data_IF_918005922184
#
_entry.id   IF_918005922184
#
_cell.length_a   1.000
_cell.length_b   1.000
_cell.length_c   1.000
_cell.angle_alpha   90.00
_cell.angle_beta   90.00
_cell.angle_gamma   90.00
#
_symmetry.space_group_name_H-M   'P 1'
#
loop_
_entity.id
_entity.type
_entity.pdbx_description
1 polymer ?
#
# COMPACT_ATOMS: atom_id res chain seq x y z
N UNK A 1 -27.05 -11.54 -17.01
CA UNK A 1 -26.00 -10.49 -17.40
C UNK A 1 -26.25 -9.21 -16.81
N UNK A 2 -26.63 -8.75 -15.97
CA UNK A 2 -26.31 -7.74 -14.89
C UNK A 2 -25.38 -7.67 -13.53
N UNK A 3 -26.08 -9.17 -13.11
CA UNK A 3 -25.13 -9.84 -11.85
C UNK A 3 -23.73 -9.83 -11.50
N UNK A 4 -22.84 -9.55 -12.90
CA UNK A 4 -21.71 -9.46 -12.78
C UNK A 4 -20.93 -8.43 -12.88
N UNK A 5 -21.70 -7.68 -13.26
CA UNK A 5 -20.94 -6.00 -13.15
C UNK A 5 -20.89 -5.16 -11.60
N UNK A 6 -22.14 -5.47 -10.84
CA UNK A 6 -22.09 -5.49 -9.68
C UNK A 6 -21.57 -5.71 -8.46
N UNK A 7 -20.35 -7.21 -8.96
CA UNK A 7 -19.19 -7.45 -8.62
C UNK A 7 -17.66 -6.92 -8.61
N UNK A 8 -17.75 -5.95 -9.11
CA UNK A 8 -16.77 -4.90 -9.19
C UNK A 8 -17.03 -4.10 -8.16
N UNK A 9 -17.52 -4.36 -7.11
CA UNK A 9 -17.63 -3.95 -5.23
C UNK A 9 -16.17 -3.32 -5.26
N UNK A 10 -16.03 -2.05 -4.45
CA UNK A 10 -14.86 -1.54 -4.63
C UNK A 10 -13.95 -1.65 -3.34
N UNK A 11 -13.42 -2.75 -4.06
CA UNK A 11 -11.94 -3.18 -3.57
C UNK A 11 -11.07 -2.25 -4.29
N UNK A 12 -10.58 -1.17 -3.55
CA UNK A 12 -9.54 -0.60 -3.17
C UNK A 12 -8.41 -1.55 -3.41
N UNK A 13 -8.12 -1.81 -5.00
CA UNK A 13 -6.93 -2.56 -5.69
C UNK A 13 -5.89 -2.55 -4.92
N UNK A 14 -6.01 -3.31 -3.64
CA UNK A 14 -4.93 -3.68 -2.68
C UNK A 14 -3.89 -4.56 -3.51
N UNK A 15 -3.00 -4.09 -4.14
CA UNK A 15 -2.01 -4.86 -4.77
C UNK A 15 -1.06 -5.68 -3.57
N UNK A 16 -1.04 -5.60 -2.80
CA UNK A 16 -0.28 -5.98 -1.28
C UNK A 16 -1.93 -7.40 -1.43
N UNK A 17 -1.07 -8.53 -1.41
CA UNK A 17 -1.95 -9.46 -1.23
C UNK A 17 -2.26 -9.78 0.03
N UNK A 18 -3.55 -10.01 -0.22
CA UNK A 18 -4.60 -10.45 0.80
C UNK A 18 -4.22 -11.28 1.59
N UNK A 19 -3.88 -12.14 1.67
CA UNK A 19 -3.62 -13.70 2.98
C UNK A 19 -2.30 -13.14 3.68
N UNK A 20 -1.86 -12.16 3.89
CA UNK A 20 -1.16 -11.31 4.85
C UNK A 20 -0.75 -10.17 5.00
N UNK A 21 -1.22 -9.53 3.74
CA UNK A 21 -1.10 -8.31 3.72
C UNK A 21 -1.72 -7.36 5.17
N UNK A 22 -3.32 -7.87 5.27
CA UNK A 22 -3.90 -7.39 6.32
C UNK A 22 -3.34 -7.67 7.81
N UNK A 23 -2.55 -8.71 7.90
CA UNK A 23 -1.58 -8.53 9.04
C UNK A 23 -1.04 -7.93 9.60
N UNK A 24 0.03 -8.03 8.10
CA UNK A 24 0.89 -6.83 8.12
C UNK A 24 0.55 -5.37 8.64
N UNK A 25 -0.45 -5.07 7.98
CA UNK A 25 -0.59 -3.70 8.20
C UNK A 25 -1.37 -3.73 9.07
N UNK A 26 -2.01 -4.27 10.18
CA UNK A 26 -2.45 -4.26 11.39
C UNK A 26 -1.38 -3.57 12.42
N UNK A 27 -0.39 -4.54 11.91
CA UNK A 27 0.68 -4.58 12.87
C UNK A 27 1.31 -3.45 12.61
N UNK A 28 1.74 -2.76 11.28
CA UNK A 28 2.59 -1.25 10.93
C UNK A 28 1.74 -0.38 10.96
N UNK A 29 0.22 -0.62 11.28
CA UNK A 29 -0.63 0.57 11.87
C UNK A 29 -0.79 0.81 13.11
N UNK A 30 0.04 0.32 14.17
CA UNK A 30 0.22 0.37 15.47
C UNK A 30 1.67 1.33 15.73
N UNK A 31 1.02 2.81 16.29
CA UNK A 31 1.94 3.60 16.16
C UNK A 31 3.36 3.34 17.28
N UNK A 32 4.55 3.43 16.50
CA UNK A 32 5.99 2.92 16.97
C UNK A 32 6.89 3.38 16.80
N UNK A 33 8.03 3.29 17.01
CA UNK A 33 9.25 3.81 16.41
C UNK A 33 9.35 2.89 15.19
N UNK A 34 9.03 1.47 15.01
CA UNK A 34 9.36 0.41 13.74
C UNK A 34 7.89 0.36 13.00
N UNK A 35 7.20 1.32 12.79
CA UNK A 35 5.63 1.20 12.17
C UNK A 35 6.42 1.74 10.87
N UNK A 36 4.93 1.88 9.94
CA UNK A 36 5.06 2.17 8.56
C UNK A 36 5.78 3.75 8.05
N UNK A 37 5.84 4.52 9.01
CA UNK A 37 6.36 5.95 8.63
C UNK A 37 8.00 5.51 8.54
N UNK A 38 8.42 4.28 9.39
CA UNK A 38 9.74 4.11 9.63
C UNK A 38 10.59 3.38 8.12
N UNK A 39 9.22 2.68 7.46
CA UNK A 39 9.10 2.18 5.97
C UNK A 39 8.96 3.26 4.74
N UNK A 40 8.75 4.23 5.27
CA UNK A 40 8.24 5.32 4.02
C UNK A 40 9.70 6.08 4.05
N UNK A 41 10.60 6.51 5.03
CA UNK A 41 11.61 7.11 5.18
C UNK A 41 12.52 5.81 4.95
N UNK A 42 12.41 4.86 4.73
CA UNK A 42 13.62 4.19 4.15
C UNK A 42 13.76 3.75 2.97
N UNK A 43 12.06 3.31 2.05
CA UNK A 43 11.83 3.34 0.97
C UNK A 43 12.08 5.22 0.21
N UNK A 44 13.01 5.98 0.90
CA UNK A 44 13.16 7.35 0.52
C UNK A 44 11.96 7.92 0.25
N UNK A 45 10.89 7.72 0.54
CA UNK A 45 9.44 8.79 0.32
C UNK A 45 10.09 10.10 1.12
N UNK A 46 9.20 11.46 0.52
CA UNK A 46 9.16 12.59 0.90
C UNK A 46 8.30 12.20 2.59
N UNK A 47 8.65 13.37 3.44
CA UNK A 47 7.45 14.12 4.29
C UNK A 47 5.81 14.17 4.01
N UNK A 48 6.07 15.10 2.68
CA UNK A 48 4.68 15.45 2.21
C UNK A 48 3.88 13.68 1.76
N UNK A 49 4.43 13.03 0.98
CA UNK A 49 4.03 11.78 1.03
C UNK A 49 3.73 10.94 2.41
N UNK A 50 4.26 11.07 3.36
CA UNK A 50 3.98 10.40 4.84
C UNK A 50 2.89 11.10 5.53
N UNK A 51 3.01 12.17 5.16
CA UNK A 51 1.57 13.04 5.88
C UNK A 51 0.58 12.67 5.05
N UNK A 52 0.53 12.33 3.74
CA UNK A 52 -0.58 12.47 3.00
C UNK A 52 -1.40 11.11 3.54
N UNK A 53 -0.42 9.84 3.41
CA UNK A 53 -0.93 8.39 3.87
C UNK A 53 -1.01 8.43 5.52
N UNK A 54 -0.90 9.15 5.92
CA UNK A 54 -1.30 9.29 7.59
C UNK A 54 -2.98 10.21 7.42
N UNK A 55 -3.63 10.50 6.52
CA UNK A 55 -4.72 11.11 6.09
C UNK A 55 -5.49 10.00 5.73
N UNK A 56 -5.07 8.79 5.58
CA UNK A 56 -5.63 7.27 4.65
C UNK A 56 -6.29 6.54 6.14
N UNK A 57 -7.40 6.05 5.26
CA UNK A 57 -7.95 4.82 6.58
C UNK A 57 -6.96 3.80 6.90
N UNK A 58 -6.45 3.50 5.95
CA UNK A 58 -5.04 2.58 6.20
C UNK A 58 -3.38 2.88 5.54
N UNK A 59 -2.78 3.77 6.27
CA UNK A 59 -1.83 4.32 5.90
C UNK A 59 -1.08 3.49 5.52
N UNK A 60 -0.54 2.36 6.33
CA UNK A 60 0.54 0.83 5.69
C UNK A 60 0.44 0.83 4.05
N UNK A 61 -1.23 -0.16 3.92
CA UNK A 61 -1.66 -0.44 2.96
C UNK A 61 -1.29 0.24 1.63
N UNK A 62 -2.29 1.68 2.29
CA UNK A 62 -1.58 2.91 1.32
C UNK A 62 0.16 2.95 0.81
N UNK A 63 1.08 3.07 1.53
CA UNK A 63 2.39 2.90 1.93
C UNK A 63 2.92 1.85 0.50
N UNK A 64 2.32 0.65 1.16
CA UNK A 64 2.75 -0.67 0.28
C UNK A 64 2.11 -0.81 -0.93
N UNK A 65 0.97 -0.77 -1.36
CA UNK A 65 0.33 -0.14 -2.77
C UNK A 65 1.24 0.43 -3.61
N UNK A 66 1.54 1.99 -3.26
CA UNK A 66 2.50 2.30 -3.80
C UNK A 66 3.54 1.69 -4.17
N UNK A 67 4.67 1.27 -3.17
CA UNK A 67 5.72 0.79 -3.44
C UNK A 67 5.34 -0.38 -4.45
N UNK A 68 5.19 -1.12 -4.09
CA UNK A 68 4.56 -2.14 -5.21
C UNK A 68 4.74 -1.71 -6.49
N UNK A 69 3.68 -0.38 -7.07
CA UNK A 69 3.15 -0.19 -8.69
C UNK A 69 4.54 0.29 -8.64
N UNK A 70 5.40 1.17 -8.06
CA UNK A 70 6.36 1.46 -8.52
C UNK A 70 7.76 0.65 -9.07
N UNK A 71 7.60 -0.25 -8.03
CA UNK A 71 8.45 -1.71 -8.46
C UNK A 71 8.25 -2.16 -9.35
N UNK A 72 6.86 -2.78 -9.66
CA UNK A 72 6.50 -3.21 -10.60
C UNK A 72 6.73 -2.39 -12.10
N UNK A 73 6.34 -1.26 -12.02
CA UNK A 73 6.94 -0.57 -13.29
C UNK A 73 8.10 -0.33 -13.33
N UNK A 74 9.21 -0.79 -12.52
CA UNK A 74 10.67 -1.02 -12.59
C UNK A 74 10.63 -1.64 -13.30
N UNK A 75 10.16 -3.41 -13.24
CA UNK A 75 10.63 -4.77 -13.38
C UNK A 75 10.06 -4.49 -14.81
N UNK A 76 8.78 -4.27 -15.10
CA UNK A 76 8.73 -3.78 -16.65
C UNK A 76 9.30 -2.87 -17.70
N UNK A 77 9.88 -1.63 -17.37
CA UNK A 77 10.50 -1.04 -17.69
C UNK A 77 12.18 -1.42 -17.54
N UNK A 78 13.01 -2.20 -16.85
CA UNK A 78 13.77 -2.71 -16.98
C UNK A 78 14.22 -3.91 -17.45
N UNK A 79 13.23 -4.78 -17.23
CA UNK A 79 13.14 -6.08 -17.68
C UNK A 79 13.93 -7.27 -16.74
N UNK A 80 13.69 -7.09 -15.21
CA UNK A 80 14.55 -7.81 -14.06
C UNK A 80 13.43 -8.85 -14.03
#
# INVERSE_FOLDING_TARGET
HAREIERIDMKTLSYVPSEWGRDVCTLLNVRTDNDWRLLGKRFGYSTSEVKHWAMQIDPSMSLLNEWFMTHKADEATYGL
#
